data_IF_786013824562
#
_entry.id   IF_786013824562
#
_cell.length_a   1.000
_cell.length_b   1.000
_cell.length_c   1.000
_cell.angle_alpha   90.00
_cell.angle_beta   90.00
_cell.angle_gamma   90.00
#
_symmetry.space_group_name_H-M   'P 1'
#
loop_
_entity.id
_entity.type
_entity.pdbx_description
1 polymer ?
#
# COMPACT_ATOMS: atom_id res chain seq x y z
N UNK A 1 -35.89 -0.24 1.17
CA UNK A 1 -34.68 0.77 1.06
C UNK A 1 -33.56 0.98 1.85
N UNK A 2 -33.76 0.18 3.18
CA UNK A 2 -33.45 0.60 4.43
C UNK A 2 -31.75 -0.30 3.86
N UNK A 3 -32.22 -1.36 3.74
CA UNK A 3 -31.37 -2.45 3.85
C UNK A 3 -29.80 -2.45 2.95
N UNK A 4 -30.21 -2.02 1.91
CA UNK A 4 -28.63 -1.97 0.85
C UNK A 4 -28.22 -0.74 1.34
N UNK A 5 -28.84 0.95 1.99
CA UNK A 5 -28.17 1.63 2.93
C UNK A 5 -27.15 1.26 3.92
N UNK A 6 -27.47 0.36 4.70
CA UNK A 6 -27.24 -0.17 5.62
C UNK A 6 -25.44 -1.14 5.66
N UNK A 7 -25.90 -2.00 4.46
CA UNK A 7 -25.03 -2.67 3.76
C UNK A 7 -24.00 -1.95 3.06
N UNK A 8 -24.44 -0.71 2.37
CA UNK A 8 -23.44 -0.04 1.88
C UNK A 8 -22.37 0.83 2.93
N UNK A 9 -22.89 0.99 4.19
CA UNK A 9 -22.24 1.66 4.91
C UNK A 9 -21.28 0.53 5.81
N UNK A 10 -21.70 0.00 5.94
CA UNK A 10 -20.86 -0.95 6.79
C UNK A 10 -19.81 -1.44 5.80
N UNK A 11 -19.47 -2.18 4.16
CA UNK A 11 -18.55 -1.96 3.66
C UNK A 11 -17.65 -0.94 3.64
N UNK A 12 -17.77 0.38 3.46
CA UNK A 12 -17.32 1.77 3.50
C UNK A 12 -16.21 1.30 4.90
N UNK A 13 -16.81 1.40 5.97
CA UNK A 13 -15.75 1.28 7.36
C UNK A 13 -15.44 -0.08 7.41
N UNK A 14 -15.48 -1.07 6.89
CA UNK A 14 -14.80 -2.76 7.07
C UNK A 14 -13.32 -2.36 5.60
N UNK A 15 -13.72 -1.96 4.77
CA UNK A 15 -11.80 -1.62 4.14
C UNK A 15 -11.58 -0.97 4.63
N UNK A 16 -11.70 0.39 5.37
CA UNK A 16 -10.94 1.43 6.00
C UNK A 16 -10.09 0.93 7.61
N UNK A 17 -11.17 0.05 7.96
CA UNK A 17 -10.53 -0.70 9.29
C UNK A 17 -9.44 -1.79 9.03
N UNK A 18 -9.52 -2.24 7.80
CA UNK A 18 -8.83 -3.03 7.52
C UNK A 18 -7.35 -2.79 6.80
N UNK A 19 -7.52 -1.54 6.22
CA UNK A 19 -6.42 -0.88 5.50
C UNK A 19 -5.65 -0.24 6.82
N UNK A 20 -6.52 0.23 8.08
CA UNK A 20 -5.53 0.65 9.17
C UNK A 20 -5.01 -0.30 9.99
N UNK A 21 -5.55 -1.82 10.17
CA UNK A 21 -5.30 -2.83 10.45
C UNK A 21 -3.57 -3.55 9.62
N UNK A 22 -3.68 -3.21 8.58
CA UNK A 22 -2.47 -3.59 7.65
C UNK A 22 -1.21 -2.64 7.79
N UNK A 23 -1.56 -0.92 7.81
CA UNK A 23 -0.64 -0.19 8.40
C UNK A 23 0.01 -0.28 9.53
N UNK A 24 -0.99 -0.74 10.84
CA UNK A 24 -0.72 -0.88 12.07
C UNK A 24 0.33 -2.22 12.19
N UNK A 25 -0.10 -3.36 11.70
CA UNK A 25 1.10 -4.58 11.45
C UNK A 25 2.35 -4.20 10.78
N UNK A 26 2.05 -2.61 9.54
CA UNK A 26 2.86 -2.90 8.55
C UNK A 26 4.41 -1.85 9.52
N UNK A 27 3.45 -1.07 10.36
CA UNK A 27 3.91 -0.20 10.74
C UNK A 27 5.47 -0.95 12.59
N UNK A 28 4.65 -1.56 12.94
CA UNK A 28 5.13 -2.47 13.82
C UNK A 28 6.66 -3.13 12.91
N UNK A 29 6.35 -3.74 12.56
CA UNK A 29 7.29 -4.86 11.86
C UNK A 29 8.18 -3.88 11.03
N UNK A 30 7.99 -2.73 10.20
CA UNK A 30 8.92 -1.90 10.01
C UNK A 30 9.84 -1.59 10.99
N UNK A 31 9.06 -0.95 12.22
CA UNK A 31 10.28 -0.53 13.30
C UNK A 31 11.32 -1.71 13.65
N UNK A 32 10.84 -2.68 13.65
CA UNK A 32 11.62 -4.04 14.19
C UNK A 32 12.59 -4.28 13.60
N UNK A 33 12.03 -4.20 12.07
CA UNK A 33 13.11 -4.60 10.86
C UNK A 33 14.43 -3.42 10.78
N UNK A 34 13.96 -2.19 10.86
CA UNK A 34 14.73 -1.42 11.17
C UNK A 34 16.12 -0.92 12.61
N UNK A 35 15.39 -1.92 13.31
CA UNK A 35 16.27 -2.05 14.30
C UNK A 35 17.74 -2.87 14.26
N UNK A 36 17.54 -3.44 13.05
CA UNK A 36 18.58 -4.52 12.37
C UNK A 36 19.12 -3.79 11.29
N UNK A 37 18.61 -3.02 10.86
CA UNK A 37 18.46 -3.06 9.38
C UNK A 37 19.72 -1.37 9.80
N UNK A 38 21.09 -1.29 8.71
CA UNK A 38 21.57 -0.60 8.55
C UNK A 38 21.78 0.09 7.29
N UNK A 39 21.45 1.73 7.48
CA UNK A 39 20.86 2.66 5.58
C UNK A 39 22.27 2.81 5.10
N UNK A 40 23.62 1.85 5.18
CA UNK A 40 24.50 1.68 4.02
C UNK A 40 24.89 0.51 2.93
N UNK A 41 24.42 2.11 1.85
CA UNK A 41 24.46 0.70 0.22
C UNK A 41 25.09 -0.45 0.40
N UNK A 42 26.53 -0.20 0.78
CA UNK A 42 27.01 -1.32 0.29
C UNK A 42 27.34 -2.87 1.35
N UNK A 43 26.69 -2.36 2.24
CA UNK A 43 25.87 -3.14 4.07
C UNK A 43 24.63 -3.60 3.97
N UNK A 44 23.80 -3.39 2.97
CA UNK A 44 22.57 -3.29 3.20
C UNK A 44 22.16 -4.40 2.56
N UNK A 45 22.66 -5.45 2.12
CA UNK A 45 22.33 -6.51 1.22
C UNK A 45 23.13 -7.65 2.76
N UNK A 46 24.24 -7.69 3.33
CA UNK A 46 24.54 -8.46 4.23
C UNK A 46 23.78 -8.37 5.67
N UNK A 47 22.93 -7.23 5.90
CA UNK A 47 21.99 -6.98 6.79
C UNK A 47 20.97 -7.09 6.30
N UNK A 48 20.13 -7.83 5.29
CA UNK A 48 19.17 -8.22 5.02
C UNK A 48 18.92 -9.86 5.59
N UNK A 49 20.33 -10.50 5.03
CA UNK A 49 20.70 -11.62 5.04
C UNK A 49 21.00 -12.07 6.87
N UNK A 50 21.21 -11.27 7.22
CA UNK A 50 21.01 -11.20 9.13
C UNK A 50 20.09 -11.38 9.72
N UNK A 51 19.17 -9.91 8.92
CA UNK A 51 17.60 -10.38 9.64
C UNK A 51 17.05 -11.81 9.05
N UNK A 52 17.37 -12.44 8.44
CA UNK A 52 16.89 -13.71 7.54
C UNK A 52 17.36 -14.70 8.23
N UNK A 53 18.07 -15.01 8.28
CA UNK A 53 19.16 -16.22 8.99
C UNK A 53 19.60 -15.87 10.23
N UNK A 54 19.98 -14.70 11.40
CA UNK A 54 19.99 -14.85 12.84
C UNK A 54 19.08 -14.04 13.63
N UNK A 55 18.15 -13.27 12.98
CA UNK A 55 17.20 -12.67 14.05
C UNK A 55 16.27 -13.71 14.02
N UNK A 56 15.90 -14.15 15.66
CA UNK A 56 14.41 -14.76 15.54
C UNK A 56 13.43 -14.11 15.03
N UNK A 57 12.83 -15.40 14.21
CA UNK A 57 11.46 -15.05 13.36
C UNK A 57 11.58 -14.00 12.85
N UNK A 58 13.20 -12.96 12.00
CA UNK A 58 13.06 -12.14 11.17
C UNK A 58 12.63 -11.93 9.92
N UNK A 59 12.91 -13.79 9.21
CA UNK A 59 12.42 -13.50 8.57
C UNK A 59 10.30 -13.68 7.82
N UNK A 60 10.04 -14.19 9.04
CA UNK A 60 8.89 -14.11 9.33
C UNK A 60 8.06 -12.64 9.30
N UNK A 61 8.85 -11.84 10.37
CA UNK A 61 8.46 -10.42 10.59
C UNK A 61 9.03 -9.73 8.78
N UNK A 62 9.61 -10.38 8.37
CA UNK A 62 10.02 -9.49 6.59
C UNK A 62 8.69 -10.04 6.01
N UNK A 63 8.35 -11.04 6.02
CA UNK A 63 6.90 -11.30 4.68
C UNK A 63 5.93 -10.90 5.32
N UNK A 64 5.41 -10.89 6.64
CA UNK A 64 4.56 -10.14 7.24
C UNK A 64 4.48 -8.31 6.90
N UNK A 65 5.68 -7.80 6.66
CA UNK A 65 5.36 -6.29 6.80
C UNK A 65 5.28 -6.44 4.93
N UNK A 66 6.23 -6.97 4.25
CA UNK A 66 5.64 -7.10 3.16
C UNK A 66 4.57 -6.91 2.42
N UNK A 67 3.76 -8.51 2.69
CA UNK A 67 2.28 -9.09 2.55
C UNK A 67 1.50 -7.44 3.36
N UNK A 68 1.87 -7.25 4.43
CA UNK A 68 0.68 -6.36 4.99
C UNK A 68 0.44 -4.68 4.23
N UNK A 69 2.02 -4.35 3.31
CA UNK A 69 2.39 -3.67 2.47
C UNK A 69 1.35 -3.64 1.28
N UNK A 70 1.31 -4.81 0.68
CA UNK A 70 0.21 -4.93 -0.39
C UNK A 70 -0.99 -5.27 -0.15
N UNK A 71 -1.28 -5.87 1.05
CA UNK A 71 -3.06 -5.42 1.71
C UNK A 71 -3.32 -4.42 1.71
N UNK A 72 -2.40 -3.75 2.47
CA UNK A 72 -2.87 -1.54 2.77
C UNK A 72 -3.73 -1.08 1.75
N UNK A 73 -2.28 -1.26 0.60
CA UNK A 73 -3.01 -0.80 -0.96
C UNK A 73 -3.59 -1.37 -1.79
N UNK A 74 -3.93 -2.98 -1.30
CA UNK A 74 -5.34 -3.25 -1.74
C UNK A 74 -6.57 -3.23 -1.52
N UNK A 75 -6.60 -2.55 -0.02
CA UNK A 75 -7.85 -2.13 0.56
C UNK A 75 -7.49 -0.81 0.52
N UNK A 76 -7.00 -0.03 0.34
CA UNK A 76 -7.31 1.68 0.23
C UNK A 76 -7.79 1.96 -0.84
N UNK A 77 -7.63 0.90 -2.26
CA UNK A 77 -7.96 1.04 -3.59
C UNK A 77 -9.53 0.60 -3.02
N UNK A 78 -9.65 -0.25 -2.66
CA UNK A 78 -11.32 -0.54 -2.33
C UNK A 78 -12.11 0.08 -1.90
N UNK A 79 -11.46 0.82 -0.68
CA UNK A 79 -12.10 1.82 0.20
C UNK A 79 -12.49 3.54 -0.79
N UNK A 80 -11.47 3.62 -1.57
CA UNK A 80 -11.98 4.89 -2.25
C UNK A 80 -12.36 4.67 -3.48
N UNK A 81 -12.91 3.19 -4.02
CA UNK A 81 -13.06 2.83 -5.28
C UNK A 81 -14.91 3.15 -5.00
N UNK A 82 -15.09 2.71 -3.21
CA UNK A 82 -16.77 2.74 -2.52
C UNK A 82 -16.92 4.12 -2.29
N UNK A 83 -15.84 5.46 -2.03
CA UNK A 83 -16.40 6.40 -1.39
C UNK A 83 -16.81 7.59 -2.44
N UNK A 84 -16.38 7.37 -4.09
CA UNK A 84 -16.93 8.28 -4.76
C UNK A 84 -15.76 9.78 -4.80
N UNK A 85 -14.22 9.61 -4.07
CA UNK A 85 -14.11 10.55 -4.27
C UNK A 85 -13.65 11.89 -4.14
N UNK A 86 -15.24 11.96 -3.12
CA UNK A 86 -15.55 13.27 -2.70
C UNK A 86 -14.60 13.74 -1.80
N UNK A 87 -14.05 13.54 -0.80
CA UNK A 87 -13.13 13.54 0.33
C UNK A 87 -11.62 13.79 -0.20
N UNK A 88 -11.07 14.90 -0.08
CA UNK A 88 -9.73 15.37 -0.30
C UNK A 88 -9.08 14.54 0.96
N UNK A 89 -9.52 13.72 1.51
CA UNK A 89 -8.89 13.57 3.08
C UNK A 89 -8.74 11.86 2.33
N UNK A 90 -9.41 11.52 1.93
CA UNK A 90 -8.72 9.97 0.89
C UNK A 90 -8.02 10.35 0.09
N UNK A 91 -7.60 11.23 -1.08
CA UNK A 91 -6.16 10.90 -1.53
C UNK A 91 -5.68 11.62 -0.93
N UNK A 92 -5.45 12.31 -0.43
CA UNK A 92 -4.26 12.79 1.00
C UNK A 92 -3.74 10.97 1.54
N UNK A 93 -4.54 10.36 2.22
CA UNK A 93 -4.34 8.98 2.63
C UNK A 93 -3.87 8.16 1.59
N UNK A 94 -4.46 7.73 -0.03
CA UNK A 94 -3.35 7.43 -0.68
C UNK A 94 -2.47 7.66 -1.23
N UNK A 95 -2.11 8.78 -0.90
CA UNK A 95 -0.60 9.39 -1.41
C UNK A 95 0.29 9.13 -0.28
N UNK A 96 -0.15 9.16 0.84
CA UNK A 96 0.47 8.43 2.26
C UNK A 96 1.06 7.20 1.90
N UNK A 97 -0.05 6.51 1.98
CA UNK A 97 0.25 4.64 1.75
C UNK A 97 0.86 4.46 0.32
N UNK A 98 1.24 5.42 -0.89
CA UNK A 98 1.91 5.09 -2.18
C UNK A 98 3.48 5.49 -1.76
N UNK A 99 3.76 6.71 -0.56
CA UNK A 99 4.69 7.04 -0.44
C UNK A 99 5.41 6.05 0.57
N UNK A 100 4.63 5.79 1.46
CA UNK A 100 5.13 4.02 2.61
C UNK A 100 5.76 3.04 1.50
N UNK A 101 4.72 2.86 0.64
CA UNK A 101 4.67 1.29 -0.07
C UNK A 101 6.04 1.30 -1.09
N UNK A 102 6.47 2.44 -1.25
CA UNK A 102 7.78 2.72 -2.36
C UNK A 102 8.93 3.11 -1.24
N UNK A 103 9.16 3.75 -0.14
CA UNK A 103 9.78 3.82 0.40
C UNK A 103 10.29 2.67 1.14
N UNK A 104 9.62 1.93 2.00
CA UNK A 104 9.97 0.32 1.81
C UNK A 104 10.54 -0.51 1.08
N UNK A 105 10.80 0.18 -0.33
CA UNK A 105 10.93 -0.99 -1.25
C UNK A 105 12.38 -0.60 -1.61
N UNK A 106 13.09 1.06 -1.66
CA UNK A 106 13.58 1.81 -1.69
C UNK A 106 15.12 1.18 -0.73
N UNK A 107 14.63 1.18 0.51
CA UNK A 107 15.74 0.85 1.30
C UNK A 107 16.61 -0.28 1.05
N UNK A 108 16.07 -1.87 0.90
CA UNK A 108 16.59 -2.81 0.85
C UNK A 108 17.66 -2.97 -0.61
N UNK A 109 18.90 -2.64 -0.39
CA UNK A 109 19.55 -2.98 -1.76
C UNK A 109 19.44 -4.47 -1.67
N UNK A 110 18.65 -5.44 -2.11
CA UNK A 110 18.63 -6.47 -1.75
C UNK A 110 18.90 -6.90 -3.62
N UNK A 111 19.04 -8.66 -3.82
CA UNK A 111 19.13 -8.40 -5.08
C UNK A 111 17.86 -9.53 -5.59
N UNK A 112 16.97 -7.92 -5.11
CA UNK A 112 15.47 -8.59 -5.45
C UNK A 112 15.29 -8.89 -6.68
N UNK A 113 14.89 -9.76 -7.65
CA UNK A 113 15.28 -10.16 -9.09
C UNK A 113 14.31 -8.81 -9.37
N UNK A 114 15.19 -8.21 -10.78
CA UNK A 114 14.49 -7.51 -11.60
C UNK A 114 12.82 -7.53 -12.07
N UNK A 115 12.62 -8.76 -12.15
CA UNK A 115 11.18 -8.29 -12.37
C UNK A 115 10.14 -8.37 -10.98
N UNK A 116 10.78 -7.88 -9.93
CA UNK A 116 9.83 -7.67 -8.83
C UNK A 116 9.71 -5.76 -8.89
N UNK A 117 10.58 -5.11 -9.47
CA UNK A 117 11.15 -3.94 -9.69
C UNK A 117 9.89 -3.90 -10.97
N UNK A 118 9.54 -4.11 -11.84
CA UNK A 118 8.43 -4.03 -12.78
C UNK A 118 7.59 -4.12 -12.23
N UNK A 119 7.14 -4.88 -11.44
CA UNK A 119 5.55 -5.74 -11.11
C UNK A 119 5.73 -4.01 -9.71
N UNK A 120 6.41 -3.78 -8.77
CA UNK A 120 6.19 -2.27 -8.19
C UNK A 120 5.92 -0.86 -9.14
N UNK A 121 6.70 -1.04 -10.40
CA UNK A 121 6.60 0.22 -10.89
C UNK A 121 5.00 0.34 -11.77
N UNK A 122 4.68 -1.21 -12.32
CA UNK A 122 3.53 -1.13 -12.55
C UNK A 122 2.08 -1.24 -11.71
N UNK A 123 2.12 -1.68 -10.66
CA UNK A 123 1.38 -1.51 -9.57
C UNK A 123 1.04 -0.13 -9.26
N UNK A 124 2.32 1.03 -9.20
CA UNK A 124 1.24 2.07 -9.36
C UNK A 124 1.55 2.76 -10.51
N UNK A 125 1.62 2.71 -11.41
CA UNK A 125 1.05 3.71 -12.89
C UNK A 125 -0.24 2.91 -12.79
N UNK A 126 -0.64 2.01 -12.82
CA UNK A 126 -2.06 1.06 -12.60
C UNK A 126 -2.95 1.97 -11.14
N UNK A 127 -2.03 2.08 -10.35
CA UNK A 127 -3.07 3.13 -9.69
C UNK A 127 -2.93 4.44 -9.65
N UNK A 128 -2.29 4.92 -10.22
CA UNK A 128 -2.47 6.52 -10.77
C UNK A 128 -3.39 6.44 -11.99
N UNK A 129 -3.14 5.72 -12.95
CA UNK A 129 -4.37 6.17 -14.08
C UNK A 129 -5.55 5.78 -13.75
N UNK A 130 -6.11 4.66 -12.48
CA UNK A 130 -7.26 4.64 -11.85
C UNK A 130 -7.39 5.79 -11.30
N UNK A 131 -6.73 6.47 -10.90
CA UNK A 131 -7.07 7.74 -9.68
C UNK A 131 -7.31 8.94 -11.07
N UNK A 132 -6.65 9.10 -12.61
CA UNK A 132 -6.65 10.08 -13.50
C UNK A 132 -7.90 9.43 -13.86
N UNK A 133 -8.01 8.10 -14.38
CA UNK A 133 -9.67 8.05 -14.79
C UNK A 133 -10.32 8.26 -13.99
N UNK A 134 -11.04 8.01 -12.86
CA UNK A 134 -11.33 8.56 -11.75
C UNK A 134 -11.91 9.81 -11.90
N UNK A 135 -10.79 10.44 -11.56
CA UNK A 135 -11.09 12.25 -11.92
C UNK A 135 -11.42 12.79 -13.16
N UNK A 136 -11.21 12.12 -14.20
CA UNK A 136 -11.86 12.58 -15.41
C UNK A 136 -12.92 12.24 -15.84
N UNK A 137 -13.60 10.95 -15.15
CA UNK A 137 -14.61 10.80 -14.76
C UNK A 137 -15.80 11.91 -14.24
N UNK A 138 -15.58 13.39 -13.37
CA UNK A 138 -15.99 13.96 -13.46
C UNK A 138 -16.10 14.94 -13.94
N UNK A 139 -15.31 14.71 -15.07
CA UNK A 139 -15.61 15.95 -16.66
C UNK A 139 -16.82 16.00 -17.06
N UNK A 140 -17.50 16.74 -17.19
CA UNK A 140 -18.94 16.73 -17.88
C UNK A 140 -18.94 16.92 -19.30
N UNK A 141 -17.66 16.89 -19.93
CA UNK A 141 -17.70 16.17 -21.45
C UNK A 141 -18.35 15.09 -21.59
N UNK A 142 -18.12 13.81 -20.73
CA UNK A 142 -18.24 12.72 -21.16
C UNK A 142 -20.28 12.69 -21.08
N UNK A 143 -20.81 13.47 -20.47
CA UNK A 143 -22.01 13.71 -20.33
C UNK A 143 -23.13 14.24 -21.37
N UNK A 144 -22.46 15.23 -22.14
CA UNK A 144 -23.08 16.12 -23.15
C UNK A 144 -23.53 14.99 -24.52
N UNK A 145 -23.50 13.60 -24.68
CA UNK A 145 -23.38 13.28 -25.78
C UNK A 145 -24.26 12.14 -25.44
N UNK A 146 -24.96 12.20 -24.35
CA UNK A 146 -25.90 11.16 -24.34
C UNK A 146 -27.21 12.09 -23.77
#
# INVERSE_FOLDING_TARGET
MRTKFLRTSFIRYFFGWIALFCFIVSAITGVILDLYYVPIPEKAPTRIFFIMDYVLGGYIIRIIHRWSAYFMVFMVILHILHLYYKDIICIILLIITLIFFFSGYILPNDQTPYWIHYFHTIVVSIITIIIIIMHLSKFPIFFQLK
#
